data_IF_178814855033
#
_entry.id   IF_178814855033
#
_cell.length_a   1.000
_cell.length_b   1.000
_cell.length_c   1.000
_cell.angle_alpha   90.00
_cell.angle_beta   90.00
_cell.angle_gamma   90.00
#
_symmetry.space_group_name_H-M   'P 1'
#
loop_
_entity.id
_entity.type
_entity.pdbx_description
1 polymer ?
#
# COMPACT_ATOMS: atom_id res chain seq x y z
N UNK A 1 12.21 31.23 -14.38
CA UNK A 1 13.00 29.93 -13.53
C UNK A 1 11.96 28.72 -13.56
N UNK A 2 11.13 28.50 -14.36
CA UNK A 2 9.71 27.23 -14.78
C UNK A 2 9.82 26.11 -15.32
N UNK A 3 10.45 26.42 -16.46
CA UNK A 3 10.08 25.02 -17.29
C UNK A 3 11.28 23.83 -17.68
N UNK A 4 12.86 24.49 -17.24
CA UNK A 4 13.93 23.95 -17.47
C UNK A 4 14.15 23.10 -16.17
N UNK A 5 13.37 23.81 -15.07
CA UNK A 5 13.77 22.87 -13.87
C UNK A 5 12.77 21.87 -13.93
N UNK A 6 11.12 21.62 -14.21
CA UNK A 6 10.47 21.14 -14.57
C UNK A 6 10.65 19.88 -15.04
N UNK A 7 11.09 19.91 -16.35
CA UNK A 7 11.58 19.40 -17.38
C UNK A 7 12.93 18.01 -17.19
N UNK A 8 14.10 19.03 -16.29
CA UNK A 8 14.92 18.33 -15.46
C UNK A 8 14.31 17.39 -14.48
N UNK A 9 13.52 18.29 -13.47
CA UNK A 9 12.81 17.04 -12.66
C UNK A 9 12.33 15.92 -13.11
N UNK A 10 11.25 15.87 -14.22
CA UNK A 10 9.83 15.02 -15.11
C UNK A 10 11.28 13.88 -15.50
N UNK A 11 12.66 14.46 -16.40
CA UNK A 11 13.66 13.40 -16.92
C UNK A 11 13.92 12.85 -15.72
N UNK A 12 14.41 13.66 -14.15
CA UNK A 12 14.81 12.32 -13.70
C UNK A 12 13.66 11.60 -13.07
N UNK A 13 12.59 12.06 -13.04
CA UNK A 13 11.63 11.15 -12.16
C UNK A 13 11.61 10.06 -12.85
N UNK A 14 11.17 9.96 -14.60
CA UNK A 14 11.25 8.78 -15.58
C UNK A 14 12.21 7.94 -15.57
N UNK A 15 13.61 8.92 -15.37
CA UNK A 15 14.71 7.66 -15.10
C UNK A 15 14.98 7.04 -13.49
N UNK A 16 14.45 7.74 -12.97
CA UNK A 16 14.35 6.82 -11.64
C UNK A 16 13.37 5.98 -11.71
N UNK A 17 12.38 6.20 -12.26
CA UNK A 17 11.06 5.43 -12.56
C UNK A 17 11.25 4.17 -13.22
N UNK A 18 11.97 4.17 -14.66
CA UNK A 18 12.46 3.11 -15.57
C UNK A 18 13.73 2.44 -14.54
N UNK A 19 14.56 3.00 -13.60
CA UNK A 19 15.39 2.36 -12.81
C UNK A 19 14.47 1.41 -11.77
N UNK A 20 13.27 2.38 -11.60
CA UNK A 20 12.53 1.00 -10.64
C UNK A 20 11.71 -0.14 -11.35
N UNK A 21 11.83 0.05 -12.55
CA UNK A 21 10.92 -1.33 -13.47
C UNK A 21 11.63 -2.26 -13.23
N UNK A 22 11.70 -3.20 -12.32
CA UNK A 22 11.69 -4.40 -12.12
C UNK A 22 11.84 -5.13 -13.39
N UNK A 23 11.41 -5.51 -14.32
CA UNK A 23 11.42 -5.67 -15.51
C UNK A 23 13.05 -5.17 -16.57
N UNK A 24 13.35 -4.07 -16.23
CA UNK A 24 14.55 -3.89 -16.69
C UNK A 24 16.04 -4.17 -15.97
N UNK A 25 15.81 -4.08 -14.68
CA UNK A 25 17.16 -4.46 -13.71
C UNK A 25 17.75 -5.79 -13.70
N UNK A 26 17.73 -6.83 -15.10
CA UNK A 26 18.50 -7.69 -15.11
C UNK A 26 17.67 -8.95 -16.12
N UNK A 27 17.84 -9.19 -17.41
CA UNK A 27 17.65 -11.04 -17.83
C UNK A 27 17.85 -11.96 -17.00
N UNK A 28 17.17 -12.28 -15.99
CA UNK A 28 17.28 -13.31 -15.06
C UNK A 28 16.12 -13.80 -14.43
N UNK A 29 15.22 -13.23 -15.52
CA UNK A 29 13.77 -14.30 -15.78
C UNK A 29 14.29 -15.32 -16.55
N UNK A 30 14.88 -16.70 -16.25
CA UNK A 30 15.93 -17.37 -16.78
C UNK A 30 14.42 -17.84 -17.85
N UNK A 31 15.53 -18.01 -19.18
CA UNK A 31 14.39 -18.24 -20.38
C UNK A 31 13.55 -19.39 -19.75
N UNK A 32 14.75 -20.30 -19.22
CA UNK A 32 14.50 -21.40 -18.84
C UNK A 32 12.75 -22.06 -17.33
N UNK A 33 12.55 -20.52 -17.02
CA UNK A 33 11.38 -20.27 -15.72
C UNK A 33 10.46 -19.92 -17.03
N UNK A 34 10.30 -19.04 -18.20
CA UNK A 34 9.71 -18.96 -18.83
C UNK A 34 9.07 -20.63 -19.95
N UNK A 35 10.25 -21.55 -20.53
CA UNK A 35 9.99 -22.75 -20.75
C UNK A 35 9.36 -23.79 -19.90
N UNK A 36 9.85 -23.93 -18.66
CA UNK A 36 9.09 -24.11 -17.37
C UNK A 36 7.77 -24.12 -17.31
N UNK A 37 7.13 -22.70 -17.50
CA UNK A 37 6.11 -22.74 -16.94
C UNK A 37 5.11 -22.20 -18.49
N UNK A 38 5.30 -22.60 -19.73
CA UNK A 38 5.24 -22.88 -20.81
C UNK A 38 4.53 -24.40 -21.01
N UNK A 39 5.60 -25.13 -20.29
CA UNK A 39 6.01 -26.74 -20.32
C UNK A 39 4.66 -27.32 -18.95
N UNK A 40 4.45 -26.37 -17.94
CA UNK A 40 3.31 -26.90 -17.01
C UNK A 40 1.99 -26.27 -17.76
N UNK A 41 1.96 -25.25 -18.46
CA UNK A 41 0.81 -24.45 -18.69
C UNK A 41 0.33 -26.01 -20.13
N UNK A 42 1.67 -26.28 -21.14
CA UNK A 42 0.95 -27.29 -21.49
C UNK A 42 0.68 -29.15 -21.04
N UNK A 43 1.04 -29.12 -20.19
CA UNK A 43 1.57 -30.41 -19.77
C UNK A 43 -0.04 -30.69 -18.62
N UNK A 44 -0.25 -30.03 -17.78
CA UNK A 44 -0.63 -29.83 -16.37
C UNK A 44 -2.02 -29.67 -16.79
N UNK A 45 -3.33 -30.61 -16.07
CA UNK A 45 -4.85 -30.25 -16.40
C UNK A 45 -4.94 -28.80 -15.69
N UNK A 46 -6.67 -28.38 -16.21
CA UNK A 46 -6.48 -27.70 -15.33
C UNK A 46 -7.05 -27.37 -14.29
N UNK A 47 -7.82 -28.43 -13.59
CA UNK A 47 -7.95 -28.80 -12.21
C UNK A 47 -6.80 -28.54 -11.55
N UNK A 48 -5.52 -28.94 -11.48
CA UNK A 48 -4.30 -28.72 -10.57
C UNK A 48 -4.15 -27.21 -10.81
N UNK A 49 -4.23 -26.26 -12.32
CA UNK A 49 -4.25 -24.83 -12.06
C UNK A 49 -5.23 -23.92 -10.82
N UNK A 50 -6.46 -24.54 -11.40
CA UNK A 50 -7.75 -24.34 -10.74
C UNK A 50 -7.34 -24.36 -9.00
N UNK A 51 -7.13 -25.25 -8.94
CA UNK A 51 -6.53 -25.91 -7.19
C UNK A 51 -5.37 -24.96 -6.54
N UNK A 52 -4.39 -24.60 -7.89
CA UNK A 52 -3.05 -23.62 -7.25
C UNK A 52 -3.54 -22.04 -6.74
N UNK A 53 -4.73 -21.83 -8.08
CA UNK A 53 -5.13 -20.49 -8.23
C UNK A 53 -6.07 -20.45 -7.02
N UNK A 54 -7.03 -21.22 -6.53
CA UNK A 54 -7.42 -21.00 -5.09
C UNK A 54 -7.17 -21.77 -4.14
N UNK A 55 -6.41 -22.71 -4.08
CA UNK A 55 -5.51 -23.25 -2.61
C UNK A 55 -4.81 -22.14 -2.14
N UNK A 56 -4.20 -21.15 -3.06
CA UNK A 56 -2.81 -20.31 -2.27
C UNK A 56 -3.72 -18.91 -1.33
N UNK A 57 -4.60 -18.74 -2.09
CA UNK A 57 -5.81 -17.55 -1.26
C UNK A 57 -6.79 -18.28 -0.29
N UNK A 58 -6.91 -19.60 -0.32
CA UNK A 58 -7.74 -20.38 0.52
C UNK A 58 -7.52 -20.27 2.09
N UNK A 59 -6.18 -20.42 2.27
CA UNK A 59 -5.78 -20.43 3.76
C UNK A 59 -6.13 -18.82 4.51
N UNK A 60 -5.57 -17.55 3.70
CA UNK A 60 -5.76 -16.59 3.97
C UNK A 60 -7.43 -16.18 4.20
N UNK A 61 -8.43 -16.23 3.10
CA UNK A 61 -9.70 -16.94 3.40
C UNK A 61 -10.45 -17.43 4.19
N UNK A 62 -9.83 -18.27 4.67
CA UNK A 62 -10.63 -19.23 5.92
C UNK A 62 -9.80 -18.36 7.25
N UNK A 63 -8.93 -17.79 7.07
CA UNK A 63 -8.24 -16.94 8.65
C UNK A 63 -9.20 -15.83 8.74
N UNK A 64 -9.65 -15.11 7.44
CA UNK A 64 -10.44 -13.84 7.79
C UNK A 64 -11.67 -14.08 8.20
N UNK A 65 -12.04 -15.24 7.57
CA UNK A 65 -13.68 -15.98 7.97
C UNK A 65 -13.54 -16.37 9.74
N UNK A 66 -12.75 -17.28 9.69
CA UNK A 66 -12.75 -17.17 10.95
C UNK A 66 -12.30 -16.36 11.65
N UNK A 67 -11.63 -14.72 11.60
CA UNK A 67 -11.66 -13.73 12.31
C UNK A 67 -12.99 -13.11 12.57
N UNK A 68 -13.86 -13.22 11.17
CA UNK A 68 -14.95 -12.29 11.36
C UNK A 68 -16.01 -13.53 12.10
N UNK A 69 -15.71 -14.69 12.83
CA UNK A 69 -16.65 -14.66 14.05
C UNK A 69 -16.45 -14.08 15.26
N UNK A 70 -15.07 -13.68 15.73
CA UNK A 70 -14.87 -12.74 17.00
C UNK A 70 -15.82 -11.94 16.77
N UNK A 71 -16.60 -11.55 17.80
CA UNK A 71 -17.10 -10.19 18.11
C UNK A 71 -16.70 -8.48 17.86
N UNK A 72 -17.14 -7.79 17.22
CA UNK A 72 -16.30 -6.79 17.85
C UNK A 72 -17.27 -5.83 18.75
N UNK A 73 -16.84 -5.23 19.94
CA UNK A 73 -17.74 -4.74 20.75
C UNK A 73 -17.84 -2.91 20.28
N UNK A 74 -18.83 -1.93 20.94
CA UNK A 74 -18.79 -0.75 20.22
C UNK A 74 -17.48 -0.15 20.80
N UNK A 75 -16.77 0.74 19.78
CA UNK A 75 -15.60 1.65 20.23
C UNK A 75 -15.78 2.75 21.20
N UNK A 76 -17.26 3.08 21.62
CA UNK A 76 -16.97 4.00 22.61
C UNK A 76 -16.82 3.58 24.38
N UNK A 77 -16.99 1.58 23.82
CA UNK A 77 -16.81 1.01 25.43
C UNK A 77 -15.48 1.43 25.91
N UNK A 78 -14.17 1.74 25.18
CA UNK A 78 -13.06 1.76 25.54
C UNK A 78 -12.18 0.59 24.91
N UNK A 79 -10.80 1.01 25.26
CA UNK A 79 -9.76 -0.23 25.00
C UNK A 79 -9.82 -1.54 25.77
N UNK A 80 -10.57 -1.42 27.09
CA UNK A 80 -10.07 -2.70 27.73
C UNK A 80 -11.94 -3.59 27.64
N UNK A 81 -12.72 -3.02 27.19
CA UNK A 81 -13.98 -3.68 26.89
C UNK A 81 -13.76 -4.36 25.18
N UNK A 82 -13.44 -3.86 24.80
CA UNK A 82 -12.54 -4.45 23.14
C UNK A 82 -12.08 -5.59 23.34
N UNK A 83 -12.24 -7.20 23.74
CA UNK A 83 -11.13 -7.97 23.77
C UNK A 83 -11.55 -8.79 22.28
N UNK A 84 -12.24 -8.60 21.81
CA UNK A 84 -12.27 -9.10 20.08
C UNK A 84 -11.55 -8.07 19.03
N UNK A 85 -11.04 -7.13 19.42
CA UNK A 85 -10.52 -6.09 18.62
C UNK A 85 -9.22 -6.47 18.65
N UNK A 86 -8.47 -6.95 19.96
CA UNK A 86 -7.14 -7.30 20.65
C UNK A 86 -7.41 -8.53 19.89
N UNK A 87 -7.64 -9.80 19.79
CA UNK A 87 -7.67 -11.07 19.41
C UNK A 87 -7.38 -11.14 17.61
N UNK A 88 -8.57 -9.30 17.03
CA UNK A 88 -7.96 -9.90 15.87
C UNK A 88 -6.77 -8.69 15.08
N UNK A 89 -6.38 -7.78 16.21
CA UNK A 89 -5.19 -7.33 16.23
C UNK A 89 -3.39 -8.06 16.62
N UNK A 90 -3.69 -8.56 17.42
CA UNK A 90 -2.73 -10.40 18.07
C UNK A 90 -2.53 -11.30 16.78
N UNK A 91 -4.11 -11.49 15.64
CA UNK A 91 -3.34 -12.35 14.52
C UNK A 91 -3.07 -11.87 13.46
N UNK A 92 -3.26 -10.43 13.37
CA UNK A 92 -3.04 -9.68 12.17
C UNK A 92 -1.41 -9.46 12.69
N UNK A 93 -1.10 -9.33 13.51
CA UNK A 93 0.22 -9.00 14.08
C UNK A 93 1.56 -10.18 14.13
N UNK A 94 0.81 -11.54 14.08
CA UNK A 94 1.60 -12.68 14.24
C UNK A 94 1.27 -13.03 12.81
N UNK A 95 1.07 -13.02 11.74
CA UNK A 95 0.62 -13.54 10.74
C UNK A 95 1.18 -12.26 9.88
N UNK A 96 1.31 -11.00 9.95
CA UNK A 96 2.65 -9.89 9.38
C UNK A 96 4.13 -10.10 10.14
N UNK A 97 4.48 -10.64 11.00
CA UNK A 97 5.37 -11.07 12.15
C UNK A 97 6.19 -12.37 10.64
N UNK A 98 5.82 -13.54 11.01
CA UNK A 98 5.89 -14.50 9.96
C UNK A 98 6.02 -14.22 8.51
N UNK A 99 5.12 -13.29 8.00
CA UNK A 99 5.30 -12.81 6.52
C UNK A 99 6.67 -12.06 6.56
N UNK A 100 6.72 -11.00 7.03
CA UNK A 100 8.31 -10.45 7.11
C UNK A 100 9.36 -11.16 7.52
N UNK A 101 9.21 -12.08 8.54
CA UNK A 101 10.72 -13.38 8.95
C UNK A 101 11.03 -13.57 8.11
N UNK A 102 10.26 -14.84 7.29
CA UNK A 102 9.77 -15.42 6.36
C UNK A 102 10.66 -14.32 5.08
N UNK A 103 10.16 -13.42 4.47
CA UNK A 103 10.52 -12.92 3.34
C UNK A 103 11.92 -12.25 3.98
N UNK A 104 12.79 -11.80 4.78
CA UNK A 104 13.87 -11.54 5.84
C UNK A 104 14.47 -12.97 5.11
N UNK A 105 14.49 -13.56 5.87
CA UNK A 105 15.26 -15.40 5.21
C UNK A 105 15.56 -15.35 3.80
N UNK A 106 14.73 -14.78 3.02
CA UNK A 106 14.80 -15.08 1.31
C UNK A 106 15.62 -14.06 0.97
N UNK A 107 15.64 -13.10 1.58
CA UNK A 107 16.55 -11.81 0.90
C UNK A 107 17.86 -11.19 1.56
N UNK A 108 17.87 -11.79 2.85
CA UNK A 108 19.19 -11.65 3.66
C UNK A 108 19.70 -13.49 3.68
N UNK A 109 21.02 -12.97 3.07
CA UNK A 109 21.85 -14.69 2.65
C UNK A 109 22.48 -14.86 4.43
N UNK A 110 22.63 -16.46 4.87
CA UNK A 110 23.33 -16.90 5.94
C UNK A 110 22.99 -16.70 7.40
N UNK A 111 21.05 -16.48 7.46
CA UNK A 111 20.67 -16.42 8.04
C UNK A 111 19.92 -17.96 8.66
N UNK A 112 20.80 -18.78 8.92
CA UNK A 112 19.75 -20.35 9.07
C UNK A 112 19.10 -20.39 10.52
N UNK A 113 17.78 -20.27 10.37
CA UNK A 113 16.95 -20.50 12.06
C UNK A 113 16.34 -21.68 11.72
N UNK A 114 15.95 -21.82 13.23
CA UNK A 114 15.32 -23.61 13.00
C UNK A 114 14.08 -22.85 13.44
N UNK A 115 12.69 -23.54 12.85
CA UNK A 115 11.02 -23.16 12.70
C UNK A 115 10.75 -22.94 13.72
N UNK A 116 10.85 -23.52 15.10
CA UNK A 116 10.51 -23.39 16.42
C UNK A 116 11.11 -22.02 16.63
N UNK A 117 12.67 -21.58 16.26
CA UNK A 117 12.57 -20.13 16.63
C UNK A 117 11.87 -19.21 16.36
N UNK A 118 11.87 -19.60 14.73
CA UNK A 118 10.86 -18.28 14.09
C UNK A 118 9.43 -18.22 14.58
N UNK A 119 8.64 -19.95 15.03
CA UNK A 119 7.62 -19.56 15.62
C UNK A 119 7.32 -18.81 17.05
N UNK A 120 8.66 -18.96 17.36
CA UNK A 120 8.41 -18.27 19.37
C UNK A 120 8.94 -16.84 19.18
N UNK A 121 9.55 -16.20 17.89
CA UNK A 121 10.02 -14.87 17.45
C UNK A 121 8.55 -14.41 17.08
N UNK A 122 7.92 -14.95 16.49
CA UNK A 122 6.62 -14.45 15.80
C UNK A 122 5.89 -14.54 17.11
N UNK A 123 5.27 -15.11 17.90
CA UNK A 123 4.16 -15.16 18.81
C UNK A 123 5.13 -14.08 19.83
N UNK A 124 5.93 -13.85 19.84
CA UNK A 124 6.63 -13.07 20.76
C UNK A 124 6.59 -11.78 20.64
N UNK A 125 6.75 -11.35 18.97
CA UNK A 125 6.52 -9.99 18.18
C UNK A 125 5.03 -9.42 18.47
N UNK A 126 3.68 -10.88 18.53
CA UNK A 126 2.72 -10.43 18.49
C UNK A 126 2.41 -9.93 19.93
N UNK A 127 2.57 -10.58 20.90
CA UNK A 127 2.46 -10.67 22.52
C UNK A 127 2.58 -8.65 22.62
N UNK A 128 4.12 -8.41 22.47
CA UNK A 128 4.62 -7.46 22.68
C UNK A 128 3.63 -6.27 21.46
N UNK A 129 3.66 -6.43 20.67
CA UNK A 129 3.06 -5.55 19.70
C UNK A 129 1.30 -4.81 20.53
N UNK A 130 0.61 -6.66 20.96
CA UNK A 130 -0.75 -5.99 21.51
C UNK A 130 -0.79 -5.55 22.93
N UNK A 131 0.33 -5.93 23.92
CA UNK A 131 0.34 -5.10 24.97
C UNK A 131 1.24 -3.76 24.70
N UNK A 132 1.77 -3.23 23.50
CA UNK A 132 2.29 -2.07 23.88
C UNK A 132 0.87 -1.05 22.78
N UNK A 133 0.26 -1.85 22.11
CA UNK A 133 -1.02 -1.30 21.08
C UNK A 133 -1.76 -1.28 22.70
N UNK A 134 -2.40 -2.03 23.41
CA UNK A 134 -3.37 -2.08 24.83
C UNK A 134 -2.52 -0.82 25.28
N UNK A 135 -1.89 -0.55 25.54
CA UNK A 135 -0.90 0.45 26.49
C UNK A 135 -1.05 1.66 26.27
N UNK A 136 -0.71 1.97 24.45
CA UNK A 136 -1.13 3.38 23.80
C UNK A 136 -1.99 3.75 23.69
N UNK A 137 -3.04 2.83 23.07
CA UNK A 137 -5.02 2.56 23.58
C UNK A 137 -5.50 3.22 24.87
N UNK A 138 -5.10 3.14 25.66
CA UNK A 138 -5.39 3.54 26.91
C UNK A 138 -4.90 4.49 27.43
N UNK A 139 -3.51 5.25 26.92
CA UNK A 139 -2.80 6.59 27.16
C UNK A 139 -3.97 7.52 25.95
N UNK A 140 -4.04 7.24 24.77
CA UNK A 140 -4.83 8.07 23.43
C UNK A 140 -6.56 7.64 23.55
N UNK A 141 -6.99 8.39 23.20
CA UNK A 141 -8.47 7.91 22.69
C UNK A 141 -8.56 6.95 21.70
N UNK A 142 -9.59 5.70 22.43
CA UNK A 142 -9.82 4.70 21.34
C UNK A 142 -11.44 5.17 20.99
N UNK A 143 -11.49 4.57 19.79
CA UNK A 143 -10.45 3.78 18.69
C UNK A 143 -9.16 5.11 17.85
N UNK A 144 -7.84 4.30 18.38
CA UNK A 144 -6.70 4.80 17.55
C UNK A 144 -7.10 5.68 16.07
N UNK A 145 -6.91 6.78 15.85
CA UNK A 145 -6.58 7.57 14.45
C UNK A 145 -6.09 6.61 13.67
N UNK A 146 -6.24 6.27 12.36
CA UNK A 146 -5.08 5.42 12.05
C UNK A 146 -4.32 4.41 12.46
N UNK A 147 -5.34 3.42 13.22
CA UNK A 147 -4.50 2.41 14.09
C UNK A 147 -2.94 1.72 13.43
N UNK A 148 -3.59 1.13 12.27
CA UNK A 148 -1.97 0.64 11.27
C UNK A 148 -0.94 1.66 11.29
N UNK A 149 -1.02 2.58 11.03
CA UNK A 149 -0.27 3.52 10.88
C UNK A 149 0.61 4.26 12.18
N UNK A 150 -0.11 4.61 12.82
CA UNK A 150 -0.05 5.10 14.09
C UNK A 150 0.67 3.76 15.15
N UNK A 151 0.79 2.79 14.99
CA UNK A 151 0.97 1.39 15.61
C UNK A 151 2.38 0.43 15.18
N UNK A 152 2.33 0.88 13.52
CA UNK A 152 3.56 0.85 12.51
C UNK A 152 4.57 0.36 13.75
N UNK A 153 5.38 1.87 14.04
CA UNK A 153 6.61 2.17 14.78
C UNK A 153 6.82 0.87 15.61
N UNK A 154 5.77 0.50 16.71
CA UNK A 154 5.13 -0.12 17.80
C UNK A 154 5.79 -1.43 17.07
N UNK A 155 5.40 -2.37 16.32
CA UNK A 155 5.12 -3.92 15.84
C UNK A 155 6.16 -3.65 15.25
N UNK A 156 7.40 -2.80 14.45
CA UNK A 156 8.94 -3.34 14.22
C UNK A 156 10.00 -3.03 15.22
N UNK A 157 9.41 -2.12 16.33
CA UNK A 157 10.09 -2.44 17.63
C UNK A 157 9.79 -3.64 18.14
N UNK A 158 8.65 -4.24 18.22
CA UNK A 158 8.40 -5.56 18.72
C UNK A 158 9.05 -6.46 18.26
N UNK A 159 8.92 -6.50 17.10
CA UNK A 159 10.24 -7.50 15.87
C UNK A 159 11.00 -7.36 16.22
N UNK A 160 11.92 -6.27 16.65
CA UNK A 160 13.77 -6.34 16.40
C UNK A 160 14.01 -6.94 17.63
N UNK A 161 13.25 -6.05 18.81
CA UNK A 161 12.75 -6.40 20.11
C UNK A 161 13.48 -8.23 20.33
N UNK A 162 12.40 -8.57 19.47
CA UNK A 162 11.72 -10.48 19.62
C UNK A 162 12.99 -10.94 18.95
N UNK A 163 13.88 -10.18 17.41
CA UNK A 163 14.94 -10.85 16.91
C UNK A 163 15.90 -10.97 17.90
N UNK A 164 16.30 -9.73 18.51
CA UNK A 164 17.38 -9.92 19.62
C UNK A 164 17.03 -10.82 20.52
N UNK A 165 16.33 -10.83 21.22
CA UNK A 165 16.36 -12.04 22.07
C UNK A 165 16.34 -13.45 21.62
N UNK A 166 15.35 -13.68 20.63
CA UNK A 166 15.25 -15.39 20.36
C UNK A 166 16.40 -16.01 19.60
N UNK A 167 16.92 -14.65 18.82
CA UNK A 167 18.17 -15.00 17.35
C UNK A 167 19.66 -14.44 18.29
N UNK A 168 19.72 -13.58 19.58
CA UNK A 168 21.19 -13.33 20.06
C UNK A 168 21.36 -12.30 19.29
N UNK A 169 22.30 -11.99 19.99
CA UNK A 169 23.18 -10.76 19.63
C UNK A 169 24.42 -11.20 18.04
N UNK A 170 25.04 -12.57 17.83
CA UNK A 170 25.67 -12.86 17.06
C UNK A 170 24.53 -12.84 15.73
N UNK A 171 23.75 -12.85 15.38
CA UNK A 171 22.68 -13.29 14.14
C UNK A 171 22.58 -11.99 13.47
N UNK A 172 21.67 -11.16 14.74
CA UNK A 172 21.64 -9.58 14.31
C UNK A 172 22.92 -9.11 14.42
N UNK A 173 23.84 -8.91 14.18
CA UNK A 173 25.29 -8.88 14.09
C UNK A 173 25.58 -9.00 12.58
N UNK A 174 25.29 -10.12 12.55
CA UNK A 174 25.41 -11.00 10.65
C UNK A 174 24.18 -10.36 10.02
N UNK A 175 23.22 -9.88 10.38
CA UNK A 175 22.23 -8.94 9.72
C UNK A 175 22.66 -7.12 9.75
N UNK A 176 23.44 -6.79 10.30
CA UNK A 176 24.05 -5.38 10.11
C UNK A 176 25.84 -5.57 9.06
N UNK A 177 26.43 -6.93 9.19
CA UNK A 177 27.12 -7.12 8.63
C UNK A 177 26.65 -6.84 6.62
N UNK A 178 25.49 -7.98 6.62
CA UNK A 178 24.82 -7.85 5.20
C UNK A 178 24.41 -6.28 4.82
N UNK A 179 24.62 -5.12 5.39
CA UNK A 179 24.12 -4.08 5.36
C UNK A 179 23.54 -3.68 3.84
N UNK A 180 24.24 -4.41 2.47
CA UNK A 180 23.71 -4.32 1.23
C UNK A 180 21.86 -4.68 1.20
N UNK A 181 22.32 -6.19 1.69
CA UNK A 181 20.94 -7.18 1.81
C UNK A 181 19.83 -6.29 2.58
N UNK A 182 20.15 -6.35 3.86
CA UNK A 182 19.01 -5.53 4.70
C UNK A 182 18.19 -4.06 4.29
N UNK A 183 19.77 -3.33 3.66
CA UNK A 183 18.76 -2.31 3.06
C UNK A 183 18.23 -2.07 1.88
N UNK A 184 18.60 -2.98 0.72
CA UNK A 184 17.67 -3.56 -0.21
C UNK A 184 16.01 -4.03 0.29
N UNK A 185 16.09 -5.07 1.40
CA UNK A 185 14.62 -6.00 2.34
C UNK A 185 14.14 -4.56 2.75
N UNK A 186 14.83 -3.57 3.71
CA UNK A 186 13.91 -2.57 4.00
C UNK A 186 13.51 -1.66 3.44
N UNK A 187 13.92 -1.28 1.86
CA UNK A 187 13.54 -0.78 0.47
C UNK A 187 12.25 -1.85 0.48
N UNK A 188 12.11 -2.91 0.08
CA UNK A 188 11.24 -3.51 -0.52
C UNK A 188 10.41 -3.48 0.31
N UNK A 189 10.15 -3.62 1.73
CA UNK A 189 8.93 -3.57 3.00
C UNK A 189 9.02 -2.02 3.44
N UNK A 190 9.30 -0.88 2.76
CA UNK A 190 8.89 0.36 3.03
C UNK A 190 7.80 0.84 1.54
N UNK A 191 8.17 -0.17 0.38
CA UNK A 191 7.75 -0.15 -0.89
C UNK A 191 6.22 -0.94 -0.35
N UNK A 192 5.77 -1.95 0.03
CA UNK A 192 4.28 -2.63 0.90
C UNK A 192 3.84 -1.44 1.48
N UNK A 193 4.84 -0.92 2.73
CA UNK A 193 4.03 -0.11 3.47
C UNK A 193 3.38 0.89 2.42
N UNK A 194 3.88 1.78 1.69
CA UNK A 194 3.35 2.82 0.99
C UNK A 194 2.16 2.38 0.28
N UNK A 195 1.91 1.28 -0.22
CA UNK A 195 0.71 0.63 -0.27
C UNK A 195 -0.05 1.01 0.30
N UNK A 196 -0.27 0.74 1.73
CA UNK A 196 -1.25 0.38 2.92
C UNK A 196 -1.20 1.75 3.29
N UNK A 197 -0.16 3.17 3.23
CA UNK A 197 -0.77 4.46 3.31
C UNK A 197 -1.38 4.71 2.61
N UNK A 198 -1.35 4.47 1.11
CA UNK A 198 -2.39 5.23 -0.22
C UNK A 198 -4.03 5.19 0.26
N UNK A 199 -4.20 4.22 0.63
CA UNK A 199 -5.66 4.27 0.92
C UNK A 199 -6.22 4.98 2.07
N UNK A 200 -5.59 5.10 3.19
CA UNK A 200 -5.97 6.39 3.74
C UNK A 200 -5.96 7.96 3.09
N UNK A 201 -5.01 7.98 2.59
CA UNK A 201 -4.59 9.06 1.74
C UNK A 201 -5.64 9.24 0.66
N UNK A 202 -6.25 8.49 -0.48
CA UNK A 202 -7.33 8.58 -0.90
C UNK A 202 -8.80 8.37 -0.58
N UNK A 203 -9.02 7.66 0.84
CA UNK A 203 -9.99 8.08 1.53
C UNK A 203 -10.21 9.68 2.15
N UNK A 204 -9.25 10.10 2.70
CA UNK A 204 -9.64 11.50 3.08
C UNK A 204 -9.31 12.81 1.60
N UNK A 205 -8.90 12.11 0.89
CA UNK A 205 -8.76 13.08 -0.51
C UNK A 205 -10.27 13.50 -1.15
N UNK A 206 -11.01 11.92 -1.04
CA UNK A 206 -12.24 11.48 -1.66
C UNK A 206 -13.12 12.32 -0.95
N UNK A 207 -13.03 12.12 0.67
CA UNK A 207 -14.15 13.12 1.45
C UNK A 207 -13.94 14.27 1.35
N UNK A 208 -12.43 15.43 1.22
CA UNK A 208 -12.37 16.44 1.12
C UNK A 208 -12.93 17.18 -0.66
N UNK A 209 -12.89 16.25 -1.46
CA UNK A 209 -13.43 16.59 -2.71
C UNK A 209 -15.16 16.68 -2.61
N UNK A 210 -15.44 15.26 -1.95
CA UNK A 210 -17.41 15.13 -1.65
C UNK A 210 -17.57 16.62 -1.21
N UNK A 211 -17.25 16.52 0.13
CA UNK A 211 -17.47 17.90 0.98
C UNK A 211 -17.42 19.39 0.32
N UNK A 212 -16.19 19.72 -0.71
CA UNK A 212 -16.02 20.72 -1.82
C UNK A 212 -17.33 20.71 -2.45
N UNK A 213 -17.48 19.68 -3.05
CA UNK A 213 -18.61 19.49 -4.27
C UNK A 213 -19.96 19.43 -3.29
N UNK A 214 -19.98 18.92 -2.40
CA UNK A 214 -21.37 19.37 -1.93
C UNK A 214 -21.78 20.78 -0.86
N UNK A 215 -20.49 21.50 -0.64
CA UNK A 215 -20.75 22.96 -0.45
C UNK A 215 -20.58 23.52 -1.41
N UNK A 216 -20.03 23.58 -2.30
CA UNK A 216 -19.77 24.43 -3.93
C UNK A 216 -21.03 23.94 -4.71
N UNK A 217 -21.27 23.13 -4.66
CA UNK A 217 -22.50 22.21 -6.08
C UNK A 217 -23.43 23.74 -6.25
N UNK A 218 -23.73 24.28 -5.86
CA UNK A 218 -24.79 25.37 -6.28
C UNK A 218 -24.02 26.72 -6.94
N UNK A 219 -22.72 26.71 -6.73
CA UNK A 219 -21.73 27.80 -7.33
C UNK A 219 -21.21 27.77 -8.68
N UNK A 220 -20.81 26.24 -8.72
CA UNK A 220 -20.54 25.57 -9.49
C UNK A 220 -21.36 25.22 -10.37
N UNK A 221 -22.33 24.74 -10.02
CA UNK A 221 -23.84 24.62 -11.04
C UNK A 221 -24.14 26.29 -12.02
N UNK A 222 -24.48 27.30 -10.96
CA UNK A 222 -24.26 28.52 -11.68
C UNK A 222 -23.58 28.86 -12.13
N UNK A 223 -22.16 28.58 -11.83
CA UNK A 223 -20.95 29.21 -13.30
C UNK A 223 -21.45 27.89 -14.64
N UNK A 224 -21.89 27.23 -14.36
CA UNK A 224 -22.07 26.18 -15.88
C UNK A 224 -23.17 27.00 -16.48
N UNK A 225 -23.86 26.81 -16.10
CA UNK A 225 -25.36 27.49 -16.52
C UNK A 225 -24.87 28.50 -16.87
N UNK A 226 -24.70 29.37 -16.35
CA UNK A 226 -23.96 30.69 -16.96
C UNK A 226 -23.23 30.90 -17.99
N UNK A 227 -22.33 29.91 -17.94
CA UNK A 227 -21.31 29.45 -19.33
C UNK A 227 -22.28 29.01 -20.23
N UNK A 228 -23.01 27.73 -20.37
CA UNK A 228 -23.81 27.60 -20.98
C UNK A 228 -25.02 28.18 -21.79
N UNK A 229 -25.42 29.45 -20.45
CA UNK A 229 -26.31 30.26 -21.26
C UNK A 229 -25.18 31.26 -22.41
N UNK A 230 -24.35 31.81 -22.02
CA UNK A 230 -23.51 32.19 -22.60
C UNK A 230 -23.27 31.63 -24.19
N UNK A 231 -23.28 30.40 -24.15
CA UNK A 231 -22.69 29.84 -25.31
C UNK A 231 -24.27 29.52 -26.46
N UNK A 232 -25.04 29.41 -25.99
CA UNK A 232 -26.32 29.45 -26.09
C UNK A 232 -27.15 30.20 -26.72
N UNK A 233 -27.15 31.34 -26.04
CA UNK A 233 -27.37 33.23 -26.31
C UNK A 233 -26.62 33.27 -27.63
N UNK A 234 -25.36 33.34 -27.55
CA UNK A 234 -24.38 33.63 -28.27
C UNK A 234 -24.02 32.71 -29.12
N UNK A 235 -24.00 32.57 -30.38
CA UNK A 235 -23.27 31.59 -31.64
C UNK A 235 -21.93 32.14 -31.65
N UNK A 236 -21.25 31.26 -31.52
CA UNK A 236 -19.56 32.16 -31.63
C UNK A 236 -18.64 33.09 -32.36
N UNK A 237 -19.89 32.92 -33.37
CA UNK A 237 -19.08 34.06 -34.48
C UNK A 237 -19.50 35.47 -33.79
N UNK A 238 -20.70 36.03 -32.89
CA UNK A 238 -20.82 37.04 -32.66
C UNK A 238 -19.65 37.77 -31.44
N UNK A 239 -18.69 36.42 -31.06
CA UNK A 239 -17.16 37.18 -30.57
C UNK A 239 -16.09 37.13 -31.43
N UNK A 240 -16.33 37.22 -32.82
CA UNK A 240 -15.66 37.67 -33.56
C UNK A 240 -14.54 36.37 -33.80
N UNK A 241 -15.17 35.22 -32.94
CA UNK A 241 -13.94 34.10 -33.89
C UNK A 241 -14.75 33.63 -35.14
N UNK A 242 -14.45 34.05 -35.68
CA UNK A 242 -14.49 32.99 -37.51
C UNK A 242 -13.33 32.33 -37.79
N UNK A 243 -13.73 31.32 -37.63
CA UNK A 243 -12.99 30.35 -38.33
C UNK A 243 -13.18 29.73 -39.82
N UNK A 244 -13.83 30.76 -40.73
CA UNK A 244 -14.20 30.44 -42.22
C UNK A 244 -13.00 31.22 -42.84
N UNK A 245 -12.16 32.20 -42.21
CA UNK A 245 -11.25 32.76 -43.03
C UNK A 245 -11.70 33.77 -44.41
N UNK A 246 -13.12 34.25 -44.45
CA UNK A 246 -13.66 34.82 -45.45
C UNK A 246 -13.54 35.99 -45.28
N UNK A 247 -12.69 36.60 -45.85
CA UNK A 247 -12.96 38.56 -45.89
C UNK A 247 -13.90 38.82 -47.26
N UNK A 248 -14.78 39.36 -46.93
CA UNK A 248 -15.76 40.02 -47.71
C UNK A 248 -15.02 41.31 -48.11
N UNK A 249 -14.57 41.31 -49.37
CA UNK A 249 -14.36 42.57 -49.76
C UNK A 249 -15.30 43.27 -50.13
N UNK A 250 -15.86 44.38 -49.79
CA UNK A 250 -17.09 45.68 -50.69
C UNK A 250 -17.91 45.77 -49.73
N UNK A 251 -17.77 47.14 -48.94
CA UNK A 251 -18.90 48.06 -48.70
C UNK A 251 -18.26 49.19 -48.65
N UNK A 252 -17.06 49.74 -49.48
CA UNK A 252 -17.02 51.40 -49.72
C UNK A 252 -16.65 51.75 -51.16
N UNK A 253 -18.45 51.64 -51.98
CA UNK A 253 -18.26 52.65 -53.17
C UNK A 253 -18.47 54.11 -52.55
#
# INVERSE_FOLDING_TARGET
>A
MGLASLSRWLSSVVHAWKHLQVSYYGGKYSIERLFALDEYTQNTALSRVLLVCIGTPAPMAVLISVQALVPLQDPADGCSANFGFWIRSGILSFTMAVTLTTQATHHIDGVRKSTIQLFVMCALTSLLFTAGAIAISAALIFPVPFFVLTLCPVFYVALLASCRIVLGELIFRQMLQNRDQTIRYIYFVGAQNAMVFTYPAYETLFRALAFVLETHMPLIQGKFMFWVLIMLCFRIVHFGVDFTFQFQKGYYS
#
